data_IF_216565138319
#
_entry.id   IF_216565138319
#
_cell.length_a   1.000
_cell.length_b   1.000
_cell.length_c   1.000
_cell.angle_alpha   90.00
_cell.angle_beta   90.00
_cell.angle_gamma   90.00
#
_symmetry.space_group_name_H-M   'P 1'
#
loop_
_entity.id
_entity.type
_entity.pdbx_description
1 polymer ?
#
# COMPACT_ATOMS: atom_id res chain seq x y z
N UNK A 1 18.03 19.90 -35.52
CA UNK A 1 17.93 21.06 -34.20
C UNK A 1 16.83 20.95 -33.68
N UNK A 2 15.39 20.76 -34.61
CA UNK A 2 14.17 20.28 -33.79
C UNK A 2 14.08 19.19 -32.67
N UNK A 3 14.75 18.11 -32.87
CA UNK A 3 14.82 16.89 -32.13
C UNK A 3 15.79 17.06 -31.21
N UNK A 4 16.46 18.18 -31.06
CA UNK A 4 17.51 18.48 -29.26
C UNK A 4 17.06 19.47 -28.43
N UNK A 5 15.50 20.14 -29.12
CA UNK A 5 15.01 21.04 -28.64
C UNK A 5 14.13 20.40 -27.76
N UNK A 6 13.57 19.08 -28.39
CA UNK A 6 12.18 18.81 -28.03
C UNK A 6 12.64 17.95 -27.32
N UNK A 7 13.86 17.05 -27.01
CA UNK A 7 14.47 16.32 -25.54
C UNK A 7 14.50 16.99 -24.37
N UNK A 8 14.64 18.45 -24.89
CA UNK A 8 14.80 19.40 -23.58
C UNK A 8 13.96 19.82 -23.42
N UNK A 9 12.78 19.88 -23.55
CA UNK A 9 11.57 20.30 -22.81
C UNK A 9 10.93 19.44 -22.44
N UNK A 10 10.65 18.28 -22.79
CA UNK A 10 10.67 16.84 -22.16
C UNK A 10 11.19 16.82 -21.08
N UNK A 11 12.27 16.82 -21.16
CA UNK A 11 12.81 16.68 -20.12
C UNK A 11 13.39 17.79 -18.92
N UNK A 12 12.99 18.66 -19.24
CA UNK A 12 12.94 19.94 -18.28
C UNK A 12 11.63 19.55 -17.29
N UNK A 13 10.63 19.04 -18.42
CA UNK A 13 9.29 18.66 -17.42
C UNK A 13 9.24 17.26 -16.60
N UNK A 14 10.10 16.65 -16.77
CA UNK A 14 10.76 15.40 -15.84
C UNK A 14 11.08 15.83 -14.69
N UNK A 15 12.58 16.88 -15.15
CA UNK A 15 12.93 17.45 -13.88
C UNK A 15 12.38 18.18 -13.03
N UNK A 16 11.40 18.67 -13.41
CA UNK A 16 10.72 19.84 -12.63
C UNK A 16 9.50 18.65 -11.66
N UNK A 17 9.21 17.57 -12.52
CA UNK A 17 8.62 17.00 -11.63
C UNK A 17 9.03 16.26 -10.11
N UNK A 18 10.56 15.44 -10.72
CA UNK A 18 11.50 15.13 -10.05
C UNK A 18 11.43 15.65 -8.62
N UNK A 19 11.68 16.98 -8.80
CA UNK A 19 11.65 18.30 -7.80
C UNK A 19 10.83 18.61 -7.28
N UNK A 20 9.55 17.88 -6.95
CA UNK A 20 8.34 18.26 -6.47
C UNK A 20 7.77 19.43 -7.11
N UNK A 21 7.99 19.89 -8.05
CA UNK A 21 7.56 21.32 -8.34
C UNK A 21 6.04 20.74 -9.74
N UNK A 22 5.42 19.89 -9.33
CA UNK A 22 4.60 19.86 -9.86
C UNK A 22 3.67 20.83 -10.81
N UNK A 23 3.26 22.37 -10.23
CA UNK A 23 2.13 22.83 -11.17
C UNK A 23 3.28 23.51 -12.09
N UNK A 24 4.58 23.69 -11.99
CA UNK A 24 5.68 24.00 -13.19
C UNK A 24 6.05 22.72 -14.43
N UNK A 25 6.05 21.31 -14.24
CA UNK A 25 6.11 20.22 -14.86
C UNK A 25 4.35 20.14 -15.21
N UNK A 26 3.29 20.01 -15.14
CA UNK A 26 1.97 19.87 -15.71
C UNK A 26 2.19 21.30 -17.00
N UNK A 27 2.44 22.63 -16.17
CA UNK A 27 2.61 23.66 -17.62
C UNK A 27 3.30 23.03 -18.67
N UNK A 28 4.91 22.83 -18.37
CA UNK A 28 6.03 22.37 -19.61
C UNK A 28 5.48 21.33 -20.22
N UNK A 29 4.94 19.72 -19.46
CA UNK A 29 4.66 18.94 -20.15
C UNK A 29 3.28 19.23 -20.99
N UNK A 30 2.23 20.17 -20.67
CA UNK A 30 0.99 20.27 -21.28
C UNK A 30 1.70 21.11 -22.41
N UNK A 31 2.61 22.18 -22.61
CA UNK A 31 2.78 22.63 -23.82
C UNK A 31 3.60 21.50 -24.65
N UNK A 32 4.57 20.73 -24.05
CA UNK A 32 4.99 19.27 -25.05
C UNK A 32 4.28 19.02 -25.47
N UNK A 33 2.92 17.99 -24.94
CA UNK A 33 1.87 17.12 -25.74
C UNK A 33 1.37 17.99 -26.84
N UNK A 34 0.86 19.28 -26.68
CA UNK A 34 -0.10 19.94 -27.51
C UNK A 34 1.21 19.88 -28.95
N UNK A 35 2.50 19.86 -28.98
CA UNK A 35 3.13 19.86 -30.28
C UNK A 35 3.91 18.73 -30.53
N UNK A 36 3.71 17.81 -29.57
CA UNK A 36 4.28 16.33 -29.92
C UNK A 36 2.84 15.60 -29.81
N UNK A 37 1.73 15.81 -30.09
CA UNK A 37 0.04 14.63 -30.17
C UNK A 37 0.53 13.25 -30.10
N UNK A 38 1.58 12.62 -31.09
CA UNK A 38 1.37 11.13 -31.39
C UNK A 38 2.77 10.77 -30.49
N UNK A 39 3.25 11.20 -29.44
CA UNK A 39 4.41 10.79 -28.57
C UNK A 39 3.87 10.39 -27.55
N UNK A 40 3.05 9.07 -27.39
CA UNK A 40 2.83 8.58 -25.83
C UNK A 40 3.08 9.19 -24.51
N UNK A 41 4.91 8.69 -24.47
CA UNK A 41 5.30 9.21 -23.12
C UNK A 41 5.16 10.40 -22.89
N UNK A 42 5.09 11.07 -23.57
CA UNK A 42 4.35 12.67 -23.44
C UNK A 42 3.22 13.07 -22.67
N UNK A 43 2.12 12.00 -22.62
CA UNK A 43 0.67 12.00 -22.13
C UNK A 43 0.83 11.39 -20.84
N UNK A 44 1.56 9.97 -20.79
CA UNK A 44 1.99 9.46 -19.84
C UNK A 44 2.93 10.39 -18.18
N UNK A 45 3.62 11.21 -18.58
CA UNK A 45 4.05 12.11 -17.77
C UNK A 45 3.73 12.85 -17.69
N UNK A 46 2.53 14.08 -18.29
CA UNK A 46 1.73 14.72 -17.85
C UNK A 46 0.48 14.21 -16.98
N UNK A 47 0.58 12.92 -17.34
CA UNK A 47 -0.46 11.99 -16.35
C UNK A 47 0.06 11.98 -15.43
N UNK A 48 1.27 11.60 -14.65
CA UNK A 48 1.92 11.59 -13.52
C UNK A 48 2.40 12.89 -12.83
N UNK A 49 2.08 13.99 -13.67
CA UNK A 49 2.05 15.11 -12.90
C UNK A 49 1.06 15.71 -12.38
N UNK A 50 -0.19 15.02 -13.28
CA UNK A 50 -1.81 15.31 -12.60
C UNK A 50 -2.20 14.47 -11.47
N UNK A 51 -1.75 13.17 -11.44
CA UNK A 51 -1.51 12.26 -10.23
C UNK A 51 -1.36 13.24 -9.20
N UNK A 52 -0.20 13.01 -9.03
CA UNK A 52 0.92 14.49 -8.01
C UNK A 52 0.14 15.35 -7.34
N UNK A 53 -0.72 15.93 -8.04
CA UNK A 53 -1.34 17.16 -7.94
C UNK A 53 -2.90 17.10 -7.74
N UNK A 54 -3.21 15.63 -7.20
CA UNK A 54 -4.39 15.53 -6.94
C UNK A 54 -5.16 15.16 -8.24
N UNK A 55 -5.32 15.47 -9.42
CA UNK A 55 -6.11 15.89 -10.27
C UNK A 55 -6.40 14.39 -11.23
N UNK A 56 -7.03 12.93 -10.01
CA UNK A 56 -6.63 12.04 -10.88
C UNK A 56 -7.47 11.72 -11.66
N UNK A 57 -8.64 12.56 -12.29
CA UNK A 57 -9.84 12.27 -13.43
C UNK A 57 -8.85 12.88 -14.72
N UNK A 58 -8.06 13.82 -14.51
CA UNK A 58 -7.37 14.35 -15.73
C UNK A 58 -6.18 13.82 -16.26
N UNK A 59 -5.52 12.87 -14.79
CA UNK A 59 -4.39 11.57 -15.29
C UNK A 59 -5.11 10.89 -15.86
N UNK A 60 -6.43 10.09 -15.33
CA UNK A 60 -6.77 9.26 -16.42
C UNK A 60 -7.20 9.35 -18.11
N UNK A 61 -7.26 10.34 -17.85
CA UNK A 61 -7.54 11.12 -19.44
C UNK A 61 -6.44 11.30 -20.07
N UNK A 62 -5.21 11.82 -19.05
CA UNK A 62 -3.77 11.69 -20.28
C UNK A 62 -3.41 10.31 -20.75
N UNK A 63 -3.66 9.12 -19.63
CA UNK A 63 -3.43 8.05 -20.06
C UNK A 63 -4.04 7.40 -20.93
N UNK A 64 -5.21 7.42 -21.16
CA UNK A 64 -5.95 6.93 -22.40
C UNK A 64 -5.63 7.57 -23.75
N UNK A 65 -5.50 9.06 -23.37
CA UNK A 65 -4.56 9.67 -24.76
C UNK A 65 -3.36 8.66 -24.86
N UNK A 66 -2.42 8.72 -24.17
CA UNK A 66 -1.27 8.28 -24.39
C UNK A 66 -1.20 6.58 -24.80
N UNK A 67 -2.31 5.77 -24.29
CA UNK A 67 -2.78 4.58 -24.73
C UNK A 67 -3.40 4.37 -26.39
N UNK A 68 -3.83 5.35 -26.53
CA UNK A 68 -4.52 5.28 -28.34
C UNK A 68 -3.42 5.10 -28.93
N UNK A 69 -2.21 5.51 -28.36
CA UNK A 69 -0.51 5.49 -29.83
C UNK A 69 0.10 4.37 -29.26
N UNK A 70 0.01 3.89 -27.50
CA UNK A 70 0.62 2.93 -27.13
C UNK A 70 -0.14 2.10 -26.24
N UNK A 71 -0.92 1.04 -27.23
CA UNK A 71 -2.02 0.28 -27.01
C UNK A 71 -1.56 -1.11 -25.74
N UNK A 72 -0.42 -1.49 -26.44
CA UNK A 72 -0.24 -2.52 -25.71
C UNK A 72 1.74 -2.07 -24.72
N UNK A 73 1.38 -0.85 -24.02
CA UNK A 73 2.26 -0.35 -23.19
C UNK A 73 1.76 -1.26 -21.95
N UNK A 74 2.89 -2.07 -20.88
CA UNK A 74 1.91 -2.40 -19.70
C UNK A 74 2.35 -1.69 -18.59
N UNK A 75 3.34 -0.79 -18.34
CA UNK A 75 3.22 0.37 -17.29
C UNK A 75 1.97 1.21 -17.37
N UNK A 76 1.99 1.83 -18.56
CA UNK A 76 0.65 2.57 -18.90
C UNK A 76 -0.48 1.83 -18.58
N UNK A 77 -0.52 0.45 -18.80
CA UNK A 77 -1.91 0.20 -18.48
C UNK A 77 -2.28 -0.17 -16.96
N UNK A 78 -0.75 -0.75 -16.42
CA UNK A 78 -0.96 -0.64 -14.79
C UNK A 78 -1.19 0.45 -14.32
N UNK A 79 -0.55 1.90 -14.59
CA UNK A 79 -0.87 3.06 -13.83
C UNK A 79 -2.11 3.74 -13.92
N UNK A 80 -2.71 3.22 -15.00
CA UNK A 80 -4.24 3.79 -15.69
C UNK A 80 -5.12 2.90 -15.07
N UNK A 81 -5.08 1.25 -14.43
CA UNK A 81 -5.63 0.65 -13.59
C UNK A 81 -5.68 1.27 -12.15
N UNK A 82 -4.23 1.60 -11.49
CA UNK A 82 -4.04 2.27 -10.36
C UNK A 82 -5.34 3.68 -10.41
N UNK A 83 -4.86 4.61 -10.96
CA UNK A 83 -5.21 5.46 -10.96
C UNK A 83 -6.90 5.73 -11.12
N UNK A 84 -7.64 4.69 -11.77
CA UNK A 84 -9.21 4.25 -11.74
C UNK A 84 -9.78 3.32 -10.21
N UNK A 85 -8.95 2.56 -9.98
CA UNK A 85 -8.64 2.31 -8.84
C UNK A 85 -9.01 2.86 -7.55
N UNK A 86 -8.11 4.25 -7.44
CA UNK A 86 -7.73 5.22 -6.60
C UNK A 86 -9.17 6.39 -6.54
N UNK A 87 -9.65 6.47 -8.01
CA UNK A 87 -10.90 7.23 -8.45
C UNK A 87 -12.41 6.44 -8.31
N UNK A 88 -12.17 5.35 -8.09
CA UNK A 88 -13.05 4.36 -7.15
C UNK A 88 -14.08 3.60 -8.52
N UNK A 89 -13.68 4.04 -9.54
CA UNK A 89 -13.42 3.19 -11.11
C UNK A 89 -13.23 1.67 -11.08
N UNK A 90 -13.71 1.08 -10.23
CA UNK A 90 -13.35 -0.62 -9.99
C UNK A 90 -13.53 -1.22 -11.47
N UNK A 91 -14.44 -1.11 -12.39
CA UNK A 91 -14.73 -2.43 -12.94
C UNK A 91 -13.81 -1.86 -14.55
N UNK A 92 -13.17 -0.55 -14.58
CA UNK A 92 -12.62 0.26 -15.53
C UNK A 92 -11.14 -0.68 -15.29
N UNK A 93 -10.80 -0.35 -13.73
CA UNK A 93 -9.28 -0.72 -13.28
C UNK A 93 -8.99 -2.17 -13.08
N UNK A 94 -10.29 -3.22 -13.38
CA UNK A 94 -9.86 -4.26 -13.57
C UNK A 94 -10.02 -4.85 -14.61
N UNK A 95 -10.86 -3.88 -16.32
CA UNK A 95 -10.46 -4.10 -17.24
C UNK A 95 -9.00 -3.52 -17.58
N UNK A 96 -8.24 -2.72 -17.14
CA UNK A 96 -6.76 -2.21 -17.41
C UNK A 96 -5.90 -3.30 -17.27
N UNK A 97 -6.24 -3.83 -15.76
CA UNK A 97 -4.90 -4.88 -15.30
C UNK A 97 -5.64 -6.26 -15.96
N UNK A 98 -6.49 -6.45 -16.90
CA UNK A 98 -6.94 -8.08 -17.39
C UNK A 98 -6.65 -7.80 -18.63
N UNK A 99 -6.12 -6.27 -19.11
CA UNK A 99 -5.66 -6.25 -20.26
C UNK A 99 -3.55 -6.64 -20.26
N UNK A 100 -3.51 -6.23 -18.90
CA UNK A 100 -1.69 -6.17 -18.93
C UNK A 100 -2.03 -7.76 -19.02
N UNK A 101 -2.52 -8.58 -18.15
CA UNK A 101 -2.52 -9.84 -18.19
C UNK A 101 -2.62 -10.85 -19.70
N UNK A 102 -3.98 -10.15 -20.61
CA UNK A 102 -4.30 -10.81 -21.96
C UNK A 102 -2.63 -10.42 -22.39
N UNK A 103 -1.86 -9.54 -22.46
CA UNK A 103 -0.47 -9.28 -22.87
C UNK A 103 0.75 -9.71 -22.43
N UNK A 104 0.98 -9.63 -21.02
CA UNK A 104 1.75 -10.61 -20.41
C UNK A 104 0.86 -12.12 -19.14
N UNK A 105 0.96 -12.99 -19.62
CA UNK A 105 0.15 -13.65 -18.91
C UNK A 105 0.50 -14.56 -17.75
N UNK A 106 2.17 -13.97 -17.38
CA UNK A 106 2.77 -13.94 -16.38
C UNK A 106 3.24 -13.38 -15.56
N UNK A 107 2.19 -11.67 -15.77
CA UNK A 107 2.25 -10.52 -14.63
C UNK A 107 1.31 -11.10 -13.70
N UNK A 108 1.90 -11.51 -12.61
CA UNK A 108 1.14 -12.01 -11.67
C UNK A 108 0.52 -10.56 -10.63
N UNK A 109 1.41 -9.57 -10.89
CA UNK A 109 1.11 -8.18 -9.79
C UNK A 109 -0.51 -7.60 -10.59
N UNK A 110 -0.42 -8.06 -11.84
CA UNK A 110 -1.90 -8.01 -12.47
C UNK A 110 -3.03 -8.13 -11.94
N UNK A 111 -2.47 -9.74 -11.43
CA UNK A 111 -3.74 -10.79 -10.20
C UNK A 111 -3.84 -9.94 -9.27
N UNK A 112 -2.86 -9.94 -8.61
CA UNK A 112 -2.56 -9.22 -7.11
C UNK A 112 -3.68 -7.87 -7.31
N UNK A 113 -3.34 -6.90 -8.27
CA UNK A 113 -4.24 -5.74 -7.88
C UNK A 113 -5.50 -6.06 -8.60
N UNK A 114 -6.29 -7.07 -9.22
CA UNK A 114 -7.23 -7.55 -9.48
C UNK A 114 -8.22 -8.07 -8.02
N UNK A 115 -7.27 -8.42 -7.33
CA UNK A 115 -8.02 -9.08 -6.32
C UNK A 115 -8.34 -8.22 -5.36
N UNK A 116 -7.42 -6.86 -5.19
CA UNK A 116 -7.28 -5.98 -4.26
C UNK A 116 -8.95 -5.15 -4.85
N UNK A 117 -8.80 -4.76 -5.98
CA UNK A 117 -10.29 -4.38 -6.48
C UNK A 117 -11.33 -4.84 -5.69
N UNK A 118 -11.11 -6.73 -5.69
CA UNK A 118 -12.32 -6.86 -5.52
C UNK A 118 -12.57 -7.00 -3.98
N UNK A 119 -11.45 -6.89 -3.02
CA UNK A 119 -11.13 -6.94 -1.75
C UNK A 119 -12.14 -5.80 -1.71
N UNK A 120 -11.84 -4.20 -1.89
CA UNK A 120 -11.92 -3.05 -1.46
C UNK A 120 -13.77 -3.06 -1.59
N UNK A 121 -14.19 -3.61 -2.72
CA UNK A 121 -16.05 -4.29 -2.90
C UNK A 121 -16.47 -5.24 -1.99
N UNK A 122 -15.47 -5.64 -0.92
CA UNK A 122 -16.22 -6.98 0.30
C UNK A 122 -16.40 -8.47 -0.77
N UNK A 123 -16.13 -8.45 -1.89
CA UNK A 123 -15.88 -9.78 -2.95
C UNK A 123 -14.80 -10.35 -2.44
N UNK A 124 -14.66 -10.53 -1.31
CA UNK A 124 -13.54 -11.64 -0.52
C UNK A 124 -13.06 -13.06 -1.24
N UNK A 125 -14.34 -13.39 -2.19
CA UNK A 125 -14.23 -14.47 -2.54
C UNK A 125 -13.42 -14.84 -3.97
N UNK A 126 -14.15 -13.71 -4.68
CA UNK A 126 -13.47 -13.16 -5.61
C UNK A 126 -11.78 -12.77 -5.71
N UNK A 127 -11.33 -11.88 -4.33
CA UNK A 127 -10.22 -11.52 -4.35
C UNK A 127 -9.49 -13.04 -3.96
N UNK A 128 -9.88 -13.68 -3.22
CA UNK A 128 -8.57 -15.13 -2.76
C UNK A 128 -8.72 -15.85 -3.94
N UNK A 129 -9.77 -16.22 -5.19
CA UNK A 129 -9.38 -16.71 -6.02
C UNK A 129 -7.70 -16.20 -7.03
N UNK A 130 -7.88 -14.70 -7.21
CA UNK A 130 -7.02 -13.80 -7.89
C UNK A 130 -5.71 -13.83 -6.91
N UNK A 131 -5.86 -14.37 -5.93
CA UNK A 131 -4.45 -13.90 -5.26
C UNK A 131 -3.64 -15.64 -4.86
N UNK A 132 -4.60 -16.41 -4.94
CA UNK A 132 -4.53 -17.76 -5.43
C UNK A 132 -3.79 -18.31 -6.38
N UNK A 133 -4.37 -17.54 -7.72
CA UNK A 133 -4.02 -17.47 -9.15
C UNK A 133 -2.47 -17.18 -9.31
N UNK A 134 -2.28 -16.25 -8.70
CA UNK A 134 -1.06 -15.18 -8.80
C UNK A 134 0.37 -16.57 -8.19
N UNK A 135 -0.29 -16.68 -6.47
CA UNK A 135 0.75 -17.77 -5.94
C UNK A 135 0.79 -19.07 -6.32
N UNK A 136 0.17 -19.45 -7.55
CA UNK A 136 0.25 -20.86 -8.33
C UNK A 136 1.41 -20.37 -8.94
N UNK A 137 1.44 -19.13 -10.13
CA UNK A 137 2.58 -19.10 -10.76
C UNK A 137 3.70 -18.44 -10.51
N UNK A 138 3.84 -17.54 -9.01
CA UNK A 138 4.73 -16.75 -7.97
C UNK A 138 4.59 -17.28 -6.62
N UNK A 139 4.99 -18.41 -5.61
CA UNK A 139 4.99 -18.93 -5.18
C UNK A 139 5.79 -18.52 -4.06
N UNK A 140 6.00 -17.61 -4.11
CA UNK A 140 7.41 -16.69 -3.33
C UNK A 140 6.78 -14.95 -3.25
N UNK A 141 5.94 -14.78 -4.09
CA UNK A 141 5.24 -13.15 -3.91
C UNK A 141 4.46 -13.02 -2.26
N UNK A 142 5.88 -12.18 -1.52
CA UNK A 142 5.03 -11.68 -0.36
C UNK A 142 3.99 -11.22 -0.04
N UNK A 143 3.97 -10.38 -1.23
CA UNK A 143 3.05 -9.25 -1.38
C UNK A 143 1.34 -9.92 -1.58
N UNK A 144 1.48 -10.72 -2.74
CA UNK A 144 0.29 -12.01 -2.46
C UNK A 144 -0.13 -12.78 -1.56
N UNK A 145 0.84 -13.00 -0.53
CA UNK A 145 0.21 -13.84 0.39
C UNK A 145 -0.22 -12.81 1.92
N UNK A 146 0.38 -11.84 1.73
CA UNK A 146 0.06 -11.16 2.95
C UNK A 146 -1.50 -10.65 2.03
N UNK A 147 -1.53 -9.94 0.78
CA UNK A 147 -3.11 -9.78 0.38
C UNK A 147 -4.04 -10.80 1.07
N UNK A 148 -3.62 -12.29 0.57
CA UNK A 148 -4.35 -13.47 0.68
C UNK A 148 -5.02 -13.55 2.18
N UNK A 149 -4.19 -13.38 2.98
CA UNK A 149 -3.99 -12.98 4.73
C UNK A 149 -5.05 -12.13 5.20
N UNK A 150 -4.88 -10.93 4.49
CA UNK A 150 -6.31 -10.30 4.92
C UNK A 150 -8.08 -10.63 4.48
N UNK A 151 -7.93 -10.91 2.92
CA UNK A 151 -8.65 -11.12 2.41
C UNK A 151 -9.45 -12.43 3.30
N UNK A 152 -8.66 -13.50 3.69
CA UNK A 152 -9.26 -14.85 4.77
C UNK A 152 -9.93 -14.20 5.55
N UNK A 153 -9.27 -13.34 6.35
CA UNK A 153 -9.14 -12.87 7.75
C UNK A 153 -10.83 -11.98 7.60
N UNK A 154 -10.69 -11.15 6.66
CA UNK A 154 -12.12 -10.37 6.25
C UNK A 154 -13.21 -11.26 6.10
N UNK A 155 -12.91 -12.77 5.50
CA UNK A 155 -13.79 -13.78 5.28
C UNK A 155 -14.32 -14.64 6.32
N UNK A 156 -13.20 -14.45 7.56
CA UNK A 156 -13.36 -15.08 9.25
C UNK A 156 -13.02 -16.16 8.65
N UNK A 157 -11.96 -16.70 8.17
CA UNK A 157 -10.87 -17.65 8.46
C UNK A 157 -9.77 -17.33 8.55
N UNK A 158 -9.71 -17.66 9.87
CA UNK A 158 -8.47 -16.63 10.54
C UNK A 158 -7.62 -17.31 10.50
N UNK A 159 -7.32 -19.23 10.54
CA UNK A 159 -6.11 -19.97 10.70
C UNK A 159 -5.96 -19.94 9.17
N UNK A 160 -6.88 -19.76 8.11
CA UNK A 160 -6.40 -19.75 6.98
C UNK A 160 -5.47 -18.52 6.60
N UNK A 161 -5.44 -16.98 7.47
CA UNK A 161 -4.95 -15.98 7.83
C UNK A 161 -4.00 -16.14 8.47
N UNK A 162 -3.44 -16.86 9.07
CA UNK A 162 -2.07 -17.34 9.90
C UNK A 162 -1.11 -17.75 8.72
N UNK A 163 -2.03 -19.07 8.40
CA UNK A 163 -1.09 -19.73 7.61
C UNK A 163 -0.47 -19.05 6.35
N UNK A 164 -1.40 -18.21 6.09
CA UNK A 164 -1.08 -17.19 4.70
C UNK A 164 0.09 -15.71 5.15
N UNK A 165 -0.24 -15.49 6.64
CA UNK A 165 0.79 -14.47 6.87
C UNK A 165 2.24 -15.26 7.39
N UNK A 166 2.27 -16.19 7.42
CA UNK A 166 2.87 -17.31 8.20
C UNK A 166 4.50 -17.67 6.89
N UNK A 167 3.50 -17.80 5.40
CA UNK A 167 4.20 -18.29 4.43
C UNK A 167 4.67 -16.75 3.77
N UNK A 168 4.28 -15.87 4.14
CA UNK A 168 5.07 -14.07 4.15
C UNK A 168 6.35 -14.02 4.90
N UNK A 169 6.16 -14.26 5.99
CA UNK A 169 7.35 -14.56 7.24
C UNK A 169 8.27 -15.32 6.53
N UNK A 170 7.73 -16.27 6.34
CA UNK A 170 8.95 -17.71 5.88
C UNK A 170 10.16 -17.28 4.62
N UNK A 171 8.80 -16.40 3.63
CA UNK A 171 10.18 -16.15 2.61
C UNK A 171 10.76 -14.67 2.56
N UNK A 172 10.23 -13.76 3.82
CA UNK A 172 11.10 -12.67 3.65
C UNK A 172 11.07 -12.56 5.06
N UNK A 173 12.04 -13.01 5.87
CA UNK A 173 11.69 -13.25 7.44
C UNK A 173 12.41 -11.77 7.91
N UNK A 174 12.53 -10.88 6.81
CA UNK A 174 13.14 -9.59 7.21
C UNK A 174 11.82 -7.83 6.59
N UNK A 175 11.15 -8.52 6.58
CA UNK A 175 10.45 -7.41 6.18
C UNK A 175 9.46 -7.27 7.78
N UNK A 176 9.39 -6.17 7.83
CA UNK A 176 8.79 -5.95 9.15
C UNK A 176 7.18 -5.97 9.40
N UNK A 177 6.33 -5.60 8.39
CA UNK A 177 5.33 -5.71 7.87
C UNK A 177 4.67 -7.19 8.20
N UNK A 178 5.67 -8.09 7.37
CA UNK A 178 4.83 -9.47 7.16
C UNK A 178 4.82 -9.78 8.88
N UNK A 179 5.75 -9.53 9.42
CA UNK A 179 5.63 -10.02 11.05
C UNK A 179 4.88 -9.15 12.00
N UNK A 180 4.39 -8.01 11.76
CA UNK A 180 3.21 -6.98 12.32
C UNK A 180 1.79 -7.62 11.67
N UNK A 181 1.78 -8.30 10.58
CA UNK A 181 0.80 -8.59 9.71
C UNK A 181 0.31 -9.82 10.93
N UNK A 182 1.50 -10.75 10.52
CA UNK A 182 1.08 -11.84 11.56
C UNK A 182 0.37 -11.74 13.13
N UNK A 183 1.52 -10.65 13.77
CA UNK A 183 1.50 -10.82 15.08
C UNK A 183 0.21 -10.11 15.77
N UNK A 184 -0.59 -8.84 14.53
CA UNK A 184 -1.87 -8.56 14.80
C UNK A 184 -2.99 -9.40 14.81
N UNK A 185 -2.95 -10.27 13.70
CA UNK A 185 -3.68 -11.57 13.88
C UNK A 185 -4.00 -12.39 15.03
N UNK A 186 -2.82 -12.83 15.29
CA UNK A 186 -2.62 -13.70 16.26
C UNK A 186 -2.48 -13.11 17.44
N UNK A 187 -3.03 -11.45 18.04
CA UNK A 187 -3.22 -10.96 19.02
C UNK A 187 -5.10 -10.59 18.90
N UNK A 188 -5.61 -10.64 17.75
CA UNK A 188 -6.92 -10.89 17.92
C UNK A 188 -7.42 -11.99 17.99
N UNK A 189 -6.52 -12.91 17.74
CA UNK A 189 -7.23 -14.67 18.16
C UNK A 189 -6.49 -15.08 19.73
N UNK A 190 -6.19 -13.99 20.40
CA UNK A 190 -5.71 -13.62 21.87
C UNK A 190 -4.59 -14.86 22.14
N UNK A 191 -4.20 -15.09 21.04
CA UNK A 191 -2.51 -15.71 21.04
C UNK A 191 -1.83 -14.94 21.11
N UNK A 192 -1.53 -14.54 22.52
CA UNK A 192 -0.79 -13.21 22.80
C UNK A 192 0.96 -13.97 23.24
N UNK A 193 1.15 -14.75 23.50
CA UNK A 193 2.78 -14.75 23.18
C UNK A 193 3.39 -15.14 22.19
N UNK A 194 2.45 -15.65 21.02
CA UNK A 194 3.20 -15.28 19.98
C UNK A 194 3.15 -14.26 19.27
N UNK A 195 1.71 -13.40 19.61
CA UNK A 195 1.75 -12.10 19.43
C UNK A 195 2.78 -11.50 19.56
N UNK A 196 3.02 -11.26 20.56
CA UNK A 196 4.22 -10.56 21.87
C UNK A 196 5.94 -10.93 20.31
N UNK A 197 5.88 -11.90 20.35
CA UNK A 197 7.00 -12.18 19.27
C UNK A 197 7.46 -11.79 18.09
N UNK A 198 6.08 -12.26 17.64
CA UNK A 198 6.23 -11.36 15.96
C UNK A 198 5.85 -9.83 16.28
N UNK A 199 5.65 -8.95 16.75
CA UNK A 199 5.36 -7.67 16.90
C UNK A 199 6.95 -7.56 17.41
N UNK A 200 7.22 -8.06 18.10
CA UNK A 200 9.11 -7.75 19.20
C UNK A 200 9.96 -7.75 17.29
N UNK A 201 9.74 -8.76 16.97
CA UNK A 201 10.53 -8.75 15.75
C UNK A 201 10.19 -7.85 14.41
N UNK A 202 9.05 -7.61 14.70
CA UNK A 202 8.71 -6.21 13.73
C UNK A 202 9.82 -4.71 14.03
N UNK A 203 9.44 -4.60 15.43
CA UNK A 203 10.19 -3.13 15.69
C UNK A 203 11.28 -3.65 16.46
N UNK A 204 12.11 -4.98 16.36
CA UNK A 204 13.70 -5.00 15.73
C UNK A 204 14.22 -4.53 14.35
N UNK A 205 13.05 -5.09 13.42
CA UNK A 205 13.78 -4.96 11.87
C UNK A 205 13.32 -3.32 11.91
N UNK A 206 12.49 -3.03 12.27
CA UNK A 206 12.22 -1.54 12.03
C UNK A 206 11.95 -1.02 13.07
N UNK A 207 12.71 -0.23 13.79
CA UNK A 207 12.47 0.56 14.92
C UNK A 207 11.37 1.71 15.31
N UNK A 208 10.84 2.09 14.12
CA UNK A 208 10.25 3.07 13.57
C UNK A 208 8.81 2.63 13.32
N UNK A 209 8.29 1.36 13.46
CA UNK A 209 6.97 0.53 13.07
C UNK A 209 6.12 1.21 13.94
N UNK A 210 5.74 2.29 13.72
CA UNK A 210 4.41 2.87 15.19
C UNK A 210 3.14 1.40 15.64
N UNK A 211 2.85 0.98 14.44
CA UNK A 211 1.46 -0.05 14.64
C UNK A 211 1.81 -0.91 15.38
N UNK A 212 3.16 -1.78 15.39
CA UNK A 212 3.46 -3.04 16.25
C UNK A 212 4.07 -2.33 17.49
N UNK A 213 4.39 -1.60 18.04
CA UNK A 213 4.45 -0.85 19.11
C UNK A 213 3.08 -0.47 19.67
N UNK A 214 1.92 -0.27 19.09
CA UNK A 214 0.35 -0.13 19.50
C UNK A 214 0.14 -1.20 20.11
N UNK A 215 0.10 -2.43 19.30
CA UNK A 215 -0.02 -3.89 19.49
C UNK A 215 0.71 -4.21 20.70
N UNK A 216 1.88 -3.99 20.58
CA UNK A 216 2.78 -4.68 21.56
C UNK A 216 1.78 -3.64 23.01
N UNK A 217 1.54 -2.37 23.01
CA UNK A 217 0.85 -1.96 24.28
C UNK A 217 0.12 -2.49 24.81
N UNK A 218 -1.41 -3.23 23.84
CA UNK A 218 -2.40 -3.53 24.17
C UNK A 218 -2.09 -4.99 24.70
N UNK A 219 -1.27 -6.01 23.82
CA UNK A 219 -0.79 -6.86 24.85
C UNK A 219 0.02 -6.90 25.82
N UNK A 220 0.68 -6.11 25.98
CA UNK A 220 1.33 -5.41 27.31
C UNK A 220 0.07 -5.64 28.61
N UNK A 221 -0.72 -4.46 27.86
CA UNK A 221 -2.09 -4.22 28.70
C UNK A 221 -3.12 -6.18 29.36
N UNK A 222 -3.13 -6.49 28.11
CA UNK A 222 -3.96 -7.77 28.78
C UNK A 222 -3.00 -8.75 29.52
N UNK A 223 -1.99 -8.63 29.13
CA UNK A 223 -0.87 -9.63 30.44
C UNK A 223 -0.91 -8.55 31.75
N UNK A 224 -1.24 -7.41 32.53
CA UNK A 224 -1.47 -7.17 33.63
C UNK A 224 0.57 -6.18 33.30
N UNK A 225 0.91 -5.94 32.26
CA UNK A 225 2.45 -5.31 32.43
C UNK A 225 2.34 -3.84 32.25
N UNK A 226 1.24 -3.45 33.34
CA UNK A 226 0.98 -1.72 32.79
C UNK A 226 2.72 -0.86 32.81
N UNK A 227 3.26 -0.95 33.03
CA UNK A 227 4.99 -0.09 33.24
C UNK A 227 5.33 -0.16 31.26
N UNK A 228 5.64 -1.60 30.83
CA UNK A 228 5.94 -2.20 29.51
C UNK A 228 4.85 -1.57 28.70
N UNK A 229 3.61 -1.75 28.76
CA UNK A 229 2.25 -1.28 27.96
C UNK A 229 2.74 0.69 28.16
N UNK A 230 3.14 1.30 28.90
CA UNK A 230 3.12 2.77 28.81
C UNK A 230 4.38 2.97 28.13
N UNK A 231 5.48 2.19 28.57
CA UNK A 231 6.40 2.28 26.91
C UNK A 231 6.46 2.03 25.94
N UNK A 232 5.61 1.05 25.49
CA UNK A 232 5.55 0.33 23.81
C UNK A 232 4.65 1.70 23.79
N UNK A 233 3.25 2.09 24.61
CA UNK A 233 2.54 3.20 23.67
C UNK A 233 3.19 4.87 23.38
N UNK A 234 3.81 5.09 24.26
CA UNK A 234 5.12 6.17 24.06
C UNK A 234 5.95 6.35 23.03
N UNK A 235 6.57 4.80 22.61
CA UNK A 235 7.13 4.97 20.90
C UNK A 235 6.38 4.80 20.03
N UNK A 236 4.70 4.25 20.34
CA UNK A 236 3.87 4.58 19.03
C UNK A 236 3.82 5.75 19.06
N UNK A 237 3.41 6.97 20.19
CA UNK A 237 3.37 8.30 20.32
C UNK A 237 4.57 9.17 19.63
N UNK A 238 5.61 8.87 19.27
CA UNK A 238 7.18 9.22 19.08
C UNK A 238 6.99 8.96 17.65
N UNK A 239 6.52 7.97 16.66
CA UNK A 239 6.63 7.53 15.55
C UNK A 239 5.58 7.80 14.75
N UNK A 240 4.33 7.79 15.52
CA UNK A 240 2.94 8.00 15.01
C UNK A 240 3.18 9.98 14.50
N UNK A 241 3.29 10.08 12.91
CA UNK A 241 3.10 11.87 12.97
C UNK A 241 2.13 12.06 11.58
N UNK A 242 1.23 10.80 11.53
CA UNK A 242 -0.10 10.76 10.39
C UNK A 242 -1.26 11.78 10.92
N UNK A 243 -1.55 13.19 10.34
CA UNK A 243 -2.44 14.14 10.74
C UNK A 243 -3.88 12.58 10.61
N UNK A 244 -4.13 11.59 9.98
CA UNK A 244 -5.37 10.73 9.81
C UNK A 244 -5.19 10.10 11.59
N UNK A 245 -4.24 9.69 12.07
CA UNK A 245 -4.43 9.26 13.66
C UNK A 245 -4.48 10.05 14.73
N UNK A 246 -4.92 11.40 14.42
CA UNK A 246 -5.32 12.24 15.36
C UNK A 246 -6.23 11.82 16.87
N UNK A 247 -7.19 11.05 16.37
CA UNK A 247 -8.33 10.46 17.22
C UNK A 247 -7.52 9.22 17.90
N UNK A 248 -7.03 8.07 17.42
CA UNK A 248 -5.90 6.77 17.97
C UNK A 248 -4.91 8.09 18.97
N UNK A 249 -4.53 8.67 18.56
CA UNK A 249 -3.65 9.51 19.24
C UNK A 249 -3.92 10.05 20.61
N UNK A 250 -5.46 10.43 20.55
CA UNK A 250 -5.97 11.02 21.60
C UNK A 250 -6.14 9.76 22.28
N UNK A 251 -6.66 8.78 21.81
CA UNK A 251 -7.32 8.07 22.90
C UNK A 251 -6.23 7.24 23.65
N UNK A 252 -4.49 6.64 22.70
CA UNK A 252 -3.42 6.29 23.61
C UNK A 252 -2.84 7.06 24.43
N UNK A 253 -2.89 8.46 24.15
CA UNK A 253 -2.94 9.49 25.23
C UNK A 253 -3.23 9.34 26.56
N UNK A 254 -5.06 9.61 26.86
CA UNK A 254 -6.04 9.20 27.59
C UNK A 254 -5.37 7.53 28.51
N UNK A 255 -5.66 6.64 27.22
CA UNK A 255 -4.78 5.34 28.10
C UNK A 255 -3.41 5.30 29.23
N UNK A 256 -2.14 6.25 28.30
CA UNK A 256 -1.10 6.64 28.94
C UNK A 256 -1.43 7.02 30.72
N UNK A 257 -2.25 8.34 30.52
CA UNK A 257 -2.72 8.60 31.46
C UNK A 257 -3.06 7.93 32.74
N UNK A 258 -4.31 6.96 32.09
CA UNK A 258 -4.85 6.32 33.58
C UNK A 258 -3.79 4.99 34.02
N UNK A 259 -3.30 4.73 32.81
CA UNK A 259 -2.06 3.47 33.29
C UNK A 259 -0.86 4.13 34.09
N UNK A 260 -0.78 5.12 34.27
CA UNK A 260 -0.08 6.39 35.02
C UNK A 260 -0.17 6.34 36.27
N UNK A 261 -1.43 6.46 36.73
CA UNK A 261 -1.97 6.75 37.50
C UNK A 261 -2.45 5.58 38.50
N UNK A 262 -2.77 4.42 38.17
CA UNK A 262 -2.92 2.94 38.25
C UNK A 262 -1.45 2.68 39.13
N UNK A 263 0.11 2.85 38.00
CA UNK A 263 1.22 2.88 38.69
C UNK A 263 1.21 3.69 40.18
N UNK A 264 1.32 4.68 40.17
CA UNK A 264 1.22 6.14 41.25
C UNK A 264 0.27 5.37 42.58
N UNK A 265 -0.59 4.35 42.26
CA UNK A 265 -1.63 4.06 43.38
C UNK A 265 -1.33 2.93 44.10
N UNK A 266 -0.45 2.47 43.10
CA UNK A 266 0.62 0.55 43.49
C UNK A 266 1.78 1.06 44.66
N UNK A 267 2.24 2.46 44.68
CA UNK A 267 3.47 3.04 45.64
C UNK A 267 2.96 3.26 46.81
#
# INVERSE_FOLDING_TARGET
>A
MTDKLINETLRTGIEQLDAGNTKAAIATLKEYCQAHQDDPDSWFYLGDALAEDGRIDEAIERYREGLKRAPEDLDALTTLGDLLFEAGKHKEAIASYSRVRELDPKDTDALVSIGLVYNSQDRSDDAIRAYREALEQEPENVFAWNALGDALYGLGDAQGAVDAFQKGVEIDPNDPAAHYNLGELLYDMEELEEAEEECREAVRLDPTYGMAYLTLGGICMDQDRTQDAVTCFEQYLKYETSPQASDMVAEVKAVIEGLKEELKALI
#
